data_IF_876786805713
#
_entry.id   IF_876786805713
#
_cell.length_a   1.000
_cell.length_b   1.000
_cell.length_c   1.000
_cell.angle_alpha   90.00
_cell.angle_beta   90.00
_cell.angle_gamma   90.00
#
_symmetry.space_group_name_H-M   'P 1'
#
loop_
_entity.id
_entity.type
_entity.pdbx_description
1 polymer ?
#
# COMPACT_ATOMS: atom_id res chain seq x y z
N UNK A 1 -40.92 -8.10 8.50
CA UNK A 1 -40.58 -8.92 7.56
C UNK A 1 -39.21 -7.86 6.85
N UNK A 2 -38.21 -8.95 6.93
CA UNK A 2 -36.65 -7.99 6.85
C UNK A 2 -36.39 -7.57 5.10
N UNK A 3 -36.04 -6.24 5.04
CA UNK A 3 -35.66 -6.13 3.83
C UNK A 3 -33.91 -5.99 3.21
N UNK A 4 -33.67 -7.00 2.30
CA UNK A 4 -32.50 -6.95 2.17
C UNK A 4 -32.15 -5.74 1.42
N UNK A 5 -30.69 -5.22 2.25
CA UNK A 5 -29.88 -4.13 1.89
C UNK A 5 -29.46 -4.81 0.35
N UNK A 6 -29.47 -4.18 -0.52
CA UNK A 6 -28.83 -4.51 -1.83
C UNK A 6 -27.57 -3.94 -1.69
N UNK A 7 -26.08 -5.10 -1.34
CA UNK A 7 -25.14 -5.10 -1.45
C UNK A 7 -24.88 -3.83 -2.68
N UNK A 8 -23.62 -2.62 -2.16
CA UNK A 8 -23.19 -1.89 -3.00
C UNK A 8 -22.47 -2.69 -4.12
N UNK A 9 -22.96 -2.21 -5.41
CA UNK A 9 -22.06 -2.45 -6.39
C UNK A 9 -21.26 -1.31 -6.64
N UNK A 10 -19.98 -1.79 -6.48
CA UNK A 10 -18.54 -0.80 -6.21
C UNK A 10 -18.71 -0.44 -8.21
N UNK A 11 -18.61 1.24 -8.32
CA UNK A 11 -18.95 1.83 -9.19
C UNK A 11 -17.41 1.58 -9.98
N UNK A 12 -17.08 0.90 -10.98
CA UNK A 12 -16.62 0.55 -11.94
C UNK A 12 -16.26 2.33 -12.51
N UNK A 13 -15.20 2.78 -11.70
CA UNK A 13 -14.68 4.26 -12.11
C UNK A 13 -13.67 3.75 -13.54
N UNK A 14 -14.46 4.84 -14.60
CA UNK A 14 -13.84 4.58 -15.96
C UNK A 14 -12.35 5.10 -16.06
N UNK A 15 -11.63 4.33 -15.53
CA UNK A 15 -10.01 4.29 -15.57
C UNK A 15 -9.98 4.18 -17.57
N UNK A 16 -8.89 5.54 -17.61
CA UNK A 16 -8.11 5.65 -18.88
C UNK A 16 -8.01 4.48 -19.48
N UNK A 17 -8.03 4.78 -21.29
CA UNK A 17 -8.25 3.35 -21.79
C UNK A 17 -6.66 2.48 -21.54
N UNK A 18 -6.46 1.32 -21.32
CA UNK A 18 -5.08 0.62 -20.79
C UNK A 18 -4.40 0.98 -22.42
N UNK A 19 -3.07 1.31 -22.63
CA UNK A 19 -2.63 2.06 -23.42
C UNK A 19 -1.62 0.46 -24.10
N UNK A 20 -2.30 0.34 -24.53
CA UNK A 20 -1.11 -1.22 -25.43
C UNK A 20 0.28 -0.69 -25.39
N UNK A 21 1.17 -1.66 -25.13
CA UNK A 21 2.52 -1.35 -25.39
C UNK A 21 3.04 -2.64 -26.05
N UNK A 22 3.77 -1.66 -27.52
CA UNK A 22 3.74 -3.23 -28.19
C UNK A 22 5.98 -2.84 -28.13
N UNK A 23 6.51 -3.88 -27.70
CA UNK A 23 8.21 -4.23 -27.53
C UNK A 23 8.40 -5.31 -28.35
N UNK A 24 9.47 -5.03 -29.18
CA UNK A 24 9.92 -5.45 -30.54
C UNK A 24 11.16 -6.11 -29.83
N UNK A 25 12.11 -7.24 -29.14
CA UNK A 25 12.53 -8.10 -28.82
C UNK A 25 13.37 -9.08 -30.14
N UNK A 26 14.92 -8.79 -29.76
CA UNK A 26 15.47 -9.53 -30.58
C UNK A 26 15.53 -11.29 -30.36
N UNK A 27 16.07 -12.26 -30.91
CA UNK A 27 16.06 -13.58 -30.82
C UNK A 27 16.45 -13.59 -29.24
N UNK A 28 17.54 -13.35 -29.26
CA UNK A 28 17.90 -13.41 -28.08
C UNK A 28 17.46 -12.91 -26.17
N UNK A 29 17.19 -11.83 -26.45
CA UNK A 29 16.05 -11.60 -25.74
C UNK A 29 15.14 -12.04 -25.47
N UNK A 30 14.31 -13.03 -26.73
CA UNK A 30 13.30 -13.53 -26.76
C UNK A 30 13.39 -14.92 -25.86
N UNK A 31 14.92 -15.68 -26.33
CA UNK A 31 14.73 -16.77 -25.15
C UNK A 31 15.18 -16.78 -23.93
N UNK A 32 15.91 -15.32 -23.84
CA UNK A 32 16.46 -15.28 -21.99
C UNK A 32 15.01 -15.16 -21.36
N UNK A 33 13.86 -14.00 -21.98
CA UNK A 33 12.56 -14.53 -21.45
C UNK A 33 11.61 -15.33 -21.40
N UNK A 34 11.73 -15.92 -22.56
CA UNK A 34 11.13 -17.49 -21.97
C UNK A 34 11.37 -18.06 -21.63
N UNK A 35 12.73 -18.83 -21.08
CA UNK A 35 13.49 -19.32 -20.00
C UNK A 35 12.63 -18.06 -18.81
N UNK A 36 12.83 -17.31 -18.42
CA UNK A 36 12.58 -17.08 -17.23
C UNK A 36 11.06 -16.77 -16.92
N UNK A 37 10.46 -16.52 -17.93
CA UNK A 37 8.72 -16.53 -17.93
C UNK A 37 8.09 -18.49 -17.77
N UNK A 38 8.91 -19.59 -18.32
CA UNK A 38 8.72 -20.60 -17.86
C UNK A 38 9.49 -21.11 -15.99
N UNK A 39 10.41 -20.34 -15.83
CA UNK A 39 10.82 -21.12 -14.54
C UNK A 39 9.59 -19.95 -13.35
N UNK A 40 9.19 -18.96 -13.66
CA UNK A 40 8.17 -18.41 -12.68
C UNK A 40 6.60 -19.06 -13.10
N UNK A 41 6.50 -19.91 -14.31
CA UNK A 41 5.33 -20.35 -14.63
C UNK A 41 4.03 -19.48 -14.88
N UNK A 42 4.61 -18.48 -15.99
CA UNK A 42 3.80 -17.73 -16.27
C UNK A 42 4.03 -17.36 -18.06
N UNK A 43 3.03 -16.86 -18.62
CA UNK A 43 3.13 -16.84 -20.20
C UNK A 43 4.02 -15.90 -20.43
N UNK A 44 5.36 -15.34 -21.30
CA UNK A 44 6.01 -14.47 -21.70
C UNK A 44 5.43 -13.18 -21.55
N UNK A 45 4.60 -12.62 -21.80
CA UNK A 45 3.99 -11.68 -22.10
C UNK A 45 3.30 -11.12 -20.58
N UNK A 46 3.06 -12.10 -19.34
CA UNK A 46 2.88 -11.63 -18.30
C UNK A 46 3.88 -10.88 -17.41
N UNK A 47 4.89 -12.45 -17.85
CA UNK A 47 6.35 -12.51 -17.17
C UNK A 47 7.16 -10.54 -16.77
N UNK A 48 6.88 -10.11 -18.50
CA UNK A 48 7.16 -8.55 -19.05
C UNK A 48 6.28 -8.17 -18.52
N UNK A 49 5.18 -7.70 -18.26
CA UNK A 49 4.28 -7.38 -17.41
C UNK A 49 4.30 -7.00 -15.76
N UNK A 50 5.06 -8.29 -15.04
CA UNK A 50 4.81 -8.64 -13.97
C UNK A 50 6.81 -7.98 -13.08
N UNK A 51 7.36 -7.85 -14.15
CA UNK A 51 8.84 -7.38 -14.23
C UNK A 51 8.81 -6.07 -14.21
N UNK A 52 8.17 -5.22 -15.30
CA UNK A 52 8.17 -3.85 -15.73
C UNK A 52 7.49 -3.13 -14.52
N UNK A 53 6.00 -3.77 -13.93
CA UNK A 53 5.68 -3.06 -13.17
C UNK A 53 6.68 -3.22 -11.88
N UNK A 54 7.33 -4.38 -11.35
CA UNK A 54 8.20 -3.91 -10.22
C UNK A 54 9.05 -3.21 -10.18
N UNK A 55 10.10 -2.91 -11.81
CA UNK A 55 10.64 -2.16 -11.76
C UNK A 55 10.40 -0.62 -11.51
N UNK A 56 9.00 -0.46 -12.53
CA UNK A 56 8.35 1.03 -11.99
C UNK A 56 8.41 1.47 -10.55
N UNK A 57 8.14 0.45 -9.23
CA UNK A 57 7.76 0.44 -8.49
C UNK A 57 9.25 0.71 -7.97
N UNK A 58 10.71 0.08 -8.07
CA UNK A 58 11.62 0.37 -7.61
C UNK A 58 11.98 1.63 -8.11
N UNK A 59 12.03 2.25 -9.41
CA UNK A 59 12.08 3.75 -9.43
C UNK A 59 11.19 4.77 -8.77
N UNK A 60 9.97 4.17 -8.58
CA UNK A 60 8.83 5.04 -7.77
C UNK A 60 9.25 4.97 -6.36
N UNK A 61 9.67 4.41 -5.84
CA UNK A 61 10.28 4.08 -4.33
C UNK A 61 11.27 5.14 -4.39
N UNK A 62 12.42 4.19 -5.47
CA UNK A 62 13.61 6.06 -5.42
C UNK A 62 13.07 7.24 -5.15
N UNK A 63 12.23 7.45 -6.22
CA UNK A 63 11.83 8.69 -6.53
C UNK A 63 10.98 9.42 -5.03
N UNK A 64 10.57 8.77 -4.85
CA UNK A 64 9.82 8.72 -3.43
C UNK A 64 10.55 8.35 -1.93
N UNK A 65 11.54 8.40 -2.26
CA UNK A 65 12.42 8.02 -0.74
C UNK A 65 13.14 8.88 -0.08
N UNK A 66 12.09 10.30 -0.22
CA UNK A 66 12.00 10.74 1.43
C UNK A 66 11.13 9.75 2.83
N UNK A 67 10.81 8.92 2.14
CA UNK A 67 9.91 7.72 3.65
C UNK A 67 9.90 6.29 2.82
N UNK A 68 10.89 5.51 3.18
CA UNK A 68 10.71 4.15 2.87
C UNK A 68 11.91 3.36 2.92
N UNK A 69 12.99 3.39 3.64
CA UNK A 69 13.98 3.19 3.27
C UNK A 69 13.85 1.44 2.90
N UNK A 70 14.31 0.89 1.40
CA UNK A 70 14.67 -0.39 1.98
C UNK A 70 16.07 -0.57 2.84
N UNK A 71 15.18 -1.06 3.85
CA UNK A 71 16.48 -1.44 4.86
C UNK A 71 16.82 -2.94 4.28
N UNK A 72 18.27 -3.12 3.54
CA UNK A 72 18.94 -3.91 3.30
C UNK A 72 18.68 -4.95 4.49
N UNK A 73 18.79 -6.44 4.15
CA UNK A 73 18.14 -7.10 5.91
C UNK A 73 20.33 -7.14 6.09
N UNK A 74 19.46 -6.63 7.22
CA UNK A 74 20.31 -6.92 8.61
C UNK A 74 21.18 -8.30 8.27
N UNK A 75 21.93 -8.30 8.67
CA UNK A 75 22.57 -10.06 8.42
C UNK A 75 21.60 -10.10 9.64
N UNK A 76 21.03 -11.48 9.99
CA UNK A 76 19.98 -12.22 10.50
C UNK A 76 18.38 -11.94 10.08
N UNK A 77 18.20 -11.05 9.72
CA UNK A 77 16.68 -11.43 9.63
C UNK A 77 16.45 -11.88 7.97
N UNK A 78 15.60 -12.91 8.61
CA UNK A 78 14.78 -14.27 7.56
C UNK A 78 13.71 -13.44 6.38
N UNK A 79 13.73 -13.68 5.16
CA UNK A 79 13.24 -13.48 4.11
C UNK A 79 11.32 -13.16 4.70
N UNK A 80 10.58 -14.23 5.91
CA UNK A 80 9.85 -14.67 6.17
C UNK A 80 9.35 -13.44 7.20
N UNK A 81 10.52 -13.25 8.29
CA UNK A 81 10.37 -12.08 9.57
C UNK A 81 10.19 -10.46 8.94
N UNK A 82 10.61 -10.28 7.56
CA UNK A 82 10.88 -9.06 6.76
C UNK A 82 9.78 -8.71 6.25
N UNK A 83 8.69 -9.44 5.40
CA UNK A 83 7.36 -9.79 5.31
C UNK A 83 6.71 -9.91 6.42
N UNK A 84 6.45 -10.40 7.46
CA UNK A 84 5.57 -9.87 8.70
C UNK A 84 6.04 -8.60 9.04
N UNK A 85 7.18 -7.90 9.01
CA UNK A 85 6.98 -6.75 9.52
C UNK A 85 6.93 -5.44 8.46
N UNK A 86 6.99 -5.27 7.12
CA UNK A 86 6.47 -5.06 6.37
C UNK A 86 4.58 -5.30 5.99
N UNK A 87 4.08 -6.33 6.95
CA UNK A 87 2.31 -6.57 6.65
C UNK A 87 1.99 -6.01 8.07
N UNK A 88 2.81 -5.68 8.94
CA UNK A 88 3.03 -4.88 10.35
C UNK A 88 2.47 -3.59 10.14
N UNK A 89 3.61 -3.02 9.25
CA UNK A 89 3.49 -1.64 8.66
C UNK A 89 2.72 -1.42 8.03
N UNK A 90 2.29 -1.85 7.44
CA UNK A 90 1.15 -1.43 5.97
C UNK A 90 -0.03 -1.57 7.05
N UNK A 91 -0.49 -2.69 8.12
CA UNK A 91 -1.58 -2.57 8.69
C UNK A 91 -1.87 -1.16 9.77
N UNK A 92 -0.42 -0.85 10.28
CA UNK A 92 -0.25 0.92 10.80
C UNK A 92 -0.58 1.64 9.89
N UNK A 93 -0.06 1.67 8.75
CA UNK A 93 -0.54 2.54 7.81
C UNK A 93 -1.92 2.77 7.29
N UNK A 94 -2.71 1.69 6.98
CA UNK A 94 -4.34 1.64 6.82
C UNK A 94 -4.79 2.14 8.18
N UNK A 95 -4.40 2.00 9.37
CA UNK A 95 -4.68 2.20 10.62
C UNK A 95 -5.01 4.21 10.57
N UNK A 96 -3.39 4.61 10.47
CA UNK A 96 -3.64 6.01 10.10
C UNK A 96 -4.51 6.85 9.08
N UNK A 97 -4.14 6.00 7.86
CA UNK A 97 -5.32 6.42 6.66
C UNK A 97 -6.93 6.88 7.18
N UNK A 98 -7.14 5.44 8.07
CA UNK A 98 -8.24 6.07 8.59
C UNK A 98 -8.67 7.06 9.22
N UNK A 99 -8.10 7.39 10.46
CA UNK A 99 -7.41 8.45 11.32
C UNK A 99 -7.40 10.04 10.81
N UNK A 100 -6.76 9.65 9.41
CA UNK A 100 -6.73 11.13 9.05
C UNK A 100 -7.57 11.39 8.04
N UNK A 101 -8.42 10.42 7.12
CA UNK A 101 -10.05 10.26 6.90
C UNK A 101 -10.89 11.17 8.14
N UNK A 102 -11.05 10.47 9.26
CA UNK A 102 -11.83 10.77 9.75
C UNK A 102 -11.54 12.42 10.30
N UNK A 103 -10.45 12.60 10.89
CA UNK A 103 -10.14 13.99 11.15
C UNK A 103 -10.08 15.33 10.10
N UNK A 104 -9.86 14.60 8.55
CA UNK A 104 -9.89 15.45 7.80
C UNK A 104 -11.84 16.14 7.21
N UNK A 105 -12.72 14.82 7.77
CA UNK A 105 -14.06 14.76 8.09
C UNK A 105 -14.54 15.80 8.84
N UNK A 106 -14.16 15.94 9.91
CA UNK A 106 -14.13 16.79 10.83
C UNK A 106 -13.87 18.37 10.79
N UNK A 107 -12.22 18.23 9.98
CA UNK A 107 -12.45 19.65 9.49
C UNK A 107 -13.35 20.26 8.39
N UNK A 108 -13.61 19.12 7.31
CA UNK A 108 -14.25 19.79 6.48
C UNK A 108 -15.44 20.28 7.05
N UNK A 109 -16.25 19.61 8.04
CA UNK A 109 -17.70 19.87 8.87
C UNK A 109 -17.26 21.03 9.22
N UNK A 110 -16.39 21.22 9.72
CA UNK A 110 -16.22 22.98 10.71
C UNK A 110 -15.73 23.88 10.24
N UNK A 111 -15.26 23.65 8.79
CA UNK A 111 -15.00 24.67 8.23
C UNK A 111 -16.53 25.23 7.04
N UNK A 112 -17.06 24.44 7.14
CA UNK A 112 -18.35 24.17 6.08
C UNK A 112 -19.40 24.86 6.90
N UNK A 113 -20.03 24.96 8.25
CA UNK A 113 -21.08 25.05 9.48
C UNK A 113 -20.00 25.90 9.74
N UNK A 114 -18.80 26.42 10.43
CA UNK A 114 -18.02 27.33 11.11
C UNK A 114 -18.66 26.77 12.85
N UNK A 115 -18.76 25.46 13.21
CA UNK A 115 -19.18 25.06 14.27
C UNK A 115 -18.47 23.39 14.28
N UNK A 116 -17.83 22.94 15.62
CA UNK A 116 -17.26 21.55 15.50
C UNK A 116 -18.61 20.88 15.71
N UNK A 117 -18.82 19.53 15.19
CA UNK A 117 -19.58 18.77 15.56
C UNK A 117 -19.50 17.94 17.30
N UNK A 118 -20.87 17.82 17.40
CA UNK A 118 -20.71 17.84 19.19
C UNK A 118 -19.52 16.31 19.12
N UNK A 119 -19.39 15.48 18.28
CA UNK A 119 -18.62 13.95 18.43
C UNK A 119 -17.08 14.20 18.58
N UNK A 120 -16.68 15.90 17.81
CA UNK A 120 -15.01 16.35 17.40
C UNK A 120 -14.10 15.86 19.11
N UNK A 121 -14.58 15.98 19.87
CA UNK A 121 -13.66 15.82 20.97
C UNK A 121 -13.56 14.46 21.08
N UNK A 122 -14.50 13.23 20.97
CA UNK A 122 -14.57 11.52 20.82
C UNK A 122 -13.43 11.10 19.50
N UNK A 123 -13.46 11.43 18.39
CA UNK A 123 -13.25 11.39 17.35
C UNK A 123 -11.33 11.91 17.77
N UNK A 124 -10.91 13.13 18.22
CA UNK A 124 -9.80 13.76 18.27
C UNK A 124 -9.10 13.21 19.85
N UNK A 125 -9.96 12.18 20.65
CA UNK A 125 -9.34 10.90 21.43
C UNK A 125 -9.15 9.96 21.31
N UNK A 126 -9.50 9.70 20.14
CA UNK A 126 -9.72 8.26 19.64
C UNK A 126 -8.09 8.35 18.39
N UNK A 127 -7.95 9.43 17.34
CA UNK A 127 -6.76 9.68 17.13
C UNK A 127 -5.46 9.58 17.64
N UNK A 128 -5.86 10.02 19.25
CA UNK A 128 -4.64 10.42 19.83
C UNK A 128 -4.35 9.26 20.31
N UNK A 129 -5.19 8.58 21.15
CA UNK A 129 -5.33 6.86 21.27
C UNK A 129 -4.85 5.99 20.45
N UNK A 130 -4.88 5.97 18.71
CA UNK A 130 -4.37 5.25 17.94
C UNK A 130 -3.23 5.51 17.26
N UNK A 131 -2.82 7.11 17.48
CA UNK A 131 -1.34 7.71 17.39
C UNK A 131 -0.48 6.56 18.81
N UNK A 132 -1.12 6.79 19.51
CA UNK A 132 0.02 6.31 20.67
C UNK A 132 0.28 4.83 20.73
N UNK A 133 -0.88 4.41 19.99
CA UNK A 133 -0.68 2.58 19.81
C UNK A 133 0.05 2.38 18.79
N UNK A 134 0.06 3.11 17.39
CA UNK A 134 1.26 3.02 16.47
C UNK A 134 2.59 2.99 16.90
N UNK A 135 2.63 4.50 17.75
CA UNK A 135 4.27 4.15 18.40
C UNK A 135 4.61 3.34 19.41
N UNK A 136 3.77 3.09 19.94
CA UNK A 136 4.12 1.72 20.57
C UNK A 136 4.78 0.33 20.21
N UNK A 137 3.70 -0.11 18.74
CA UNK A 137 3.79 -0.40 17.83
C UNK A 137 5.10 -0.80 17.28
N UNK A 138 5.52 0.19 16.26
CA UNK A 138 7.07 0.89 16.10
C UNK A 138 7.72 0.53 16.90
N UNK A 139 7.77 1.00 18.08
CA UNK A 139 9.11 0.74 18.86
C UNK A 139 8.95 -0.32 19.30
N UNK A 140 8.04 -1.66 18.92
CA UNK A 140 8.59 -3.04 19.66
C UNK A 140 9.03 -3.27 18.19
N UNK A 141 8.91 -3.18 17.31
CA UNK A 141 9.36 -3.22 16.35
C UNK A 141 10.63 -3.40 15.90
N UNK A 142 10.84 -1.76 16.21
CA UNK A 142 12.55 -1.57 15.78
C UNK A 142 13.03 -2.48 17.14
N UNK A 143 12.81 -2.46 18.18
CA UNK A 143 13.66 -3.63 19.44
C UNK A 143 13.42 -4.71 19.25
N UNK A 144 12.56 -5.29 18.33
CA UNK A 144 12.43 -6.80 17.49
C UNK A 144 13.78 -7.00 16.36
N UNK A 145 14.43 -5.53 15.78
CA UNK A 145 15.13 -5.52 14.45
C UNK A 145 16.77 -5.21 15.20
N UNK A 146 16.57 -4.96 16.28
CA UNK A 146 18.08 -4.85 17.08
C UNK A 146 18.72 -5.93 18.08
#
# INVERSE_FOLDING_TARGET
>A
MGTRSARGHRTHVSGEPRTRREVWLSSEERTVINAAAAQAGLRPGAYIAREAVRAARADTSGRGESSGAEVAPAAGVTVSGAREVLDEVRHLRRLMGNVAGNLNDVARHANSTGELVEQSGAILDFVRRTNERVDAELMAILRRLR
#
